data_IF_482217026029
#
_entry.id   IF_482217026029
#
_cell.length_a   1.000
_cell.length_b   1.000
_cell.length_c   1.000
_cell.angle_alpha   90.00
_cell.angle_beta   90.00
_cell.angle_gamma   90.00
#
_symmetry.space_group_name_H-M   'P 1'
#
loop_
_entity.id
_entity.type
_entity.pdbx_description
1 polymer ?
#
# COMPACT_ATOMS: atom_id res chain seq x y z
N UNK A 1 7.23 2.51 22.94
CA UNK A 1 7.16 3.30 21.38
C UNK A 1 5.82 3.90 22.23
N UNK A 2 5.07 5.47 22.56
CA UNK A 2 3.97 5.89 22.48
C UNK A 2 3.01 5.46 20.69
N UNK A 3 2.32 4.23 20.74
CA UNK A 3 1.90 4.07 19.55
C UNK A 3 0.85 5.01 18.92
N UNK A 4 -0.25 6.15 19.84
CA UNK A 4 -0.99 6.57 19.64
C UNK A 4 -0.49 7.79 18.83
N UNK A 5 0.50 8.08 19.21
CA UNK A 5 0.77 9.24 18.57
C UNK A 5 1.75 9.04 17.27
N UNK A 6 2.49 8.49 16.94
CA UNK A 6 2.69 8.07 15.87
C UNK A 6 2.09 6.92 14.78
N UNK A 7 0.52 6.41 15.26
CA UNK A 7 -0.30 6.28 14.55
C UNK A 7 -1.51 7.42 13.80
N UNK A 8 -0.77 8.22 14.43
CA UNK A 8 -2.29 9.89 14.46
C UNK A 8 -1.29 11.01 13.93
N UNK A 9 -0.15 10.92 13.86
CA UNK A 9 0.55 12.16 13.79
C UNK A 9 1.88 11.86 12.81
N UNK A 10 2.11 13.14 11.90
CA UNK A 10 3.39 12.76 11.07
C UNK A 10 4.71 13.59 12.01
N UNK A 11 5.43 12.07 12.51
CA UNK A 11 6.77 12.72 13.78
C UNK A 11 7.93 13.07 12.75
N UNK A 12 7.72 14.37 12.84
CA UNK A 12 9.48 14.66 12.04
C UNK A 12 10.85 13.74 12.44
N UNK A 13 11.21 13.28 11.60
CA UNK A 13 12.70 12.73 11.01
C UNK A 13 13.56 13.03 11.92
N UNK A 14 13.49 14.49 12.58
CA UNK A 14 14.84 14.64 13.75
C UNK A 14 14.46 13.99 14.96
N UNK A 15 13.22 13.73 15.34
CA UNK A 15 12.63 12.90 16.17
C UNK A 15 12.46 11.94 16.29
N UNK A 16 12.39 10.97 14.86
CA UNK A 16 13.00 9.69 15.11
C UNK A 16 14.34 8.96 14.75
N UNK A 17 15.36 10.01 14.42
CA UNK A 17 16.03 9.64 14.60
C UNK A 17 17.02 10.14 15.90
N UNK A 18 16.19 10.77 17.01
CA UNK A 18 16.64 11.14 18.42
C UNK A 18 16.12 9.72 19.01
N UNK A 19 15.07 9.28 18.22
CA UNK A 19 14.86 7.79 19.11
C UNK A 19 15.70 6.59 18.76
N UNK A 20 16.07 6.53 17.47
CA UNK A 20 17.14 5.61 17.03
C UNK A 20 18.34 5.64 17.83
N UNK A 21 18.88 6.61 18.00
CA UNK A 21 20.22 7.07 18.77
C UNK A 21 19.76 6.56 19.98
N UNK A 22 19.02 6.84 20.76
CA UNK A 22 18.72 6.42 22.03
C UNK A 22 18.79 4.95 22.55
N UNK A 23 18.03 4.49 21.11
CA UNK A 23 17.78 3.10 20.90
C UNK A 23 19.28 2.10 20.56
N UNK A 24 20.09 2.71 20.39
CA UNK A 24 21.39 2.35 19.74
C UNK A 24 22.20 2.36 20.94
N UNK A 25 22.02 3.82 21.75
CA UNK A 25 23.02 3.87 23.47
C UNK A 25 22.84 3.05 23.69
N UNK A 26 21.15 2.36 24.09
CA UNK A 26 20.90 1.40 25.38
C UNK A 26 21.23 0.34 24.58
N UNK A 27 21.09 -0.15 23.51
CA UNK A 27 21.91 -1.32 23.11
C UNK A 27 23.13 -1.51 23.55
N UNK A 28 23.97 -0.99 23.37
CA UNK A 28 25.30 -1.18 22.88
C UNK A 28 26.06 -0.56 24.13
N UNK A 29 25.40 0.23 25.21
CA UNK A 29 25.89 0.83 26.37
C UNK A 29 24.47 1.05 27.20
N UNK A 30 24.25 0.14 28.27
CA UNK A 30 22.89 0.40 28.52
C UNK A 30 23.30 0.80 29.58
N UNK A 31 23.98 0.86 30.30
CA UNK A 31 24.65 1.11 32.12
C UNK A 31 24.79 3.13 31.44
N UNK A 32 25.39 3.84 30.56
CA UNK A 32 25.14 5.14 30.18
C UNK A 32 23.67 5.49 29.81
N UNK A 33 23.41 6.94 30.41
CA UNK A 33 22.42 7.68 29.68
C UNK A 33 22.59 8.17 28.61
N UNK A 34 24.11 9.06 28.59
CA UNK A 34 25.32 9.71 27.35
C UNK A 34 26.82 9.09 27.21
N UNK A 35 27.11 9.51 26.29
CA UNK A 35 28.21 9.12 26.05
C UNK A 35 28.55 8.71 24.70
N UNK A 36 30.17 8.60 24.67
CA UNK A 36 30.84 7.28 23.25
C UNK A 36 30.28 5.94 23.77
N UNK A 37 30.10 5.24 22.38
CA UNK A 37 29.94 3.84 22.76
C UNK A 37 30.82 2.91 21.82
N UNK A 38 31.28 1.70 21.81
CA UNK A 38 31.41 1.02 20.37
C UNK A 38 30.39 0.45 19.63
N UNK A 39 30.13 0.26 18.18
CA UNK A 39 28.95 -0.24 17.80
C UNK A 39 29.30 -1.18 16.88
N UNK A 40 29.84 -2.45 17.21
CA UNK A 40 30.20 -3.93 16.52
C UNK A 40 29.65 -4.08 15.09
N UNK A 41 28.28 -3.34 14.66
CA UNK A 41 27.90 -3.28 13.72
C UNK A 41 26.82 -2.10 13.60
N UNK A 42 26.87 -1.76 12.12
CA UNK A 42 25.70 -0.13 11.90
C UNK A 42 24.30 -0.65 12.32
N UNK A 43 23.57 0.33 12.52
CA UNK A 43 22.23 0.32 13.10
C UNK A 43 21.70 -0.36 11.82
N UNK A 44 21.65 0.04 10.59
CA UNK A 44 21.53 -0.46 9.18
C UNK A 44 21.47 -1.89 9.47
N UNK A 45 22.50 -2.25 9.23
CA UNK A 45 22.72 -3.73 9.74
C UNK A 45 21.66 -4.33 10.40
N UNK A 46 21.81 -3.80 12.02
CA UNK A 46 21.28 -4.71 12.48
C UNK A 46 19.38 -4.49 12.73
N UNK A 47 19.28 -3.65 11.81
CA UNK A 47 17.68 -3.54 11.66
C UNK A 47 17.36 -4.06 10.23
N UNK A 48 18.39 -5.07 9.71
CA UNK A 48 18.04 -5.90 9.02
C UNK A 48 16.86 -7.21 9.63
N UNK A 49 16.18 -7.98 8.87
CA UNK A 49 15.47 -8.82 9.36
C UNK A 49 16.42 -9.91 9.42
N UNK A 50 15.95 -10.79 10.53
CA UNK A 50 17.16 -12.07 10.79
C UNK A 50 17.44 -12.90 9.94
N UNK A 51 16.64 -13.31 8.67
CA UNK A 51 17.08 -14.00 7.86
C UNK A 51 17.95 -13.77 6.88
N UNK A 52 18.19 -12.16 6.86
CA UNK A 52 19.54 -11.19 6.40
C UNK A 52 20.62 -10.95 7.13
N UNK A 53 20.79 -11.70 8.50
CA UNK A 53 21.77 -11.66 9.44
C UNK A 53 21.38 -10.51 10.38
N UNK A 54 20.48 -9.58 10.18
CA UNK A 54 20.23 -8.66 11.28
C UNK A 54 19.89 -9.05 12.38
N UNK A 55 19.07 -8.61 13.64
CA UNK A 55 18.43 -8.41 14.60
C UNK A 55 16.82 -8.66 14.58
N UNK A 56 16.55 -7.75 13.22
CA UNK A 56 15.08 -7.16 13.12
C UNK A 56 14.99 -6.30 14.29
N UNK A 57 15.39 -4.99 14.67
CA UNK A 57 15.45 -4.25 15.18
C UNK A 57 14.31 -2.90 14.23
N UNK A 58 13.85 -2.43 14.27
CA UNK A 58 12.69 -1.38 13.62
C UNK A 58 13.34 0.45 13.94
N UNK A 59 13.62 0.89 12.21
CA UNK A 59 13.27 2.14 12.33
C UNK A 59 12.45 3.17 13.07
N UNK A 60 12.52 3.89 13.61
CA UNK A 60 11.73 4.62 14.13
C UNK A 60 11.02 5.13 12.93
N UNK A 61 11.54 6.02 11.82
CA UNK A 61 10.82 6.72 10.92
C UNK A 61 10.17 5.32 10.19
N UNK A 62 10.25 4.47 9.91
CA UNK A 62 9.88 3.47 8.92
C UNK A 62 8.48 2.68 9.76
N UNK A 63 8.80 2.53 11.13
CA UNK A 63 7.88 2.61 12.02
C UNK A 63 6.78 3.24 12.06
N UNK A 64 6.52 4.72 12.37
CA UNK A 64 5.48 5.95 11.91
C UNK A 64 5.15 5.82 10.68
N UNK A 65 5.67 6.01 9.72
CA UNK A 65 4.86 5.81 8.13
C UNK A 65 4.47 4.32 8.03
N UNK A 66 4.89 3.25 8.48
CA UNK A 66 3.66 1.76 8.21
C UNK A 66 2.62 1.95 9.47
N UNK A 67 2.72 3.05 10.20
CA UNK A 67 1.20 3.19 11.35
C UNK A 67 0.57 4.44 10.47
N UNK A 68 0.87 5.29 10.08
CA UNK A 68 0.48 5.80 9.33
C UNK A 68 -0.23 5.95 7.85
N UNK A 69 0.43 4.61 7.39
CA UNK A 69 -0.68 4.15 6.44
C UNK A 69 -1.61 2.80 6.59
N UNK A 70 -1.82 3.15 8.17
CA UNK A 70 -3.25 2.34 8.32
C UNK A 70 -4.49 3.85 8.08
N UNK A 71 -3.58 4.43 8.08
CA UNK A 71 -4.95 5.53 8.04
C UNK A 71 -5.28 5.98 6.79
N UNK A 72 -4.10 5.97 5.84
CA UNK A 72 -4.11 5.60 4.30
C UNK A 72 -5.28 4.60 3.73
N UNK A 73 -4.45 3.53 4.30
CA UNK A 73 -5.67 2.38 4.13
C UNK A 73 -6.75 2.60 4.68
N UNK A 74 -7.62 3.07 5.83
CA UNK A 74 -8.93 3.25 6.13
C UNK A 74 -9.53 4.22 5.01
N UNK A 75 -8.79 4.89 4.67
CA UNK A 75 -9.47 6.08 3.85
C UNK A 75 -9.80 5.32 2.25
N UNK A 76 -8.95 4.50 1.51
CA UNK A 76 -9.53 3.57 0.64
C UNK A 76 -10.16 2.69 0.76
N UNK A 77 -10.23 2.20 1.79
CA UNK A 77 -10.96 1.02 1.95
C UNK A 77 -12.26 1.12 2.60
N UNK A 78 -13.06 2.42 2.30
CA UNK A 78 -14.29 3.13 2.74
C UNK A 78 -14.57 2.46 4.17
N UNK A 79 -13.58 2.44 4.98
CA UNK A 79 -14.16 1.84 6.55
C UNK A 79 -14.95 2.97 7.05
N UNK A 80 -15.66 2.71 7.84
CA UNK A 80 -17.39 3.32 8.29
C UNK A 80 -16.77 4.17 9.72
N UNK A 81 -16.17 4.92 9.86
CA UNK A 81 -15.77 5.67 10.84
C UNK A 81 -16.04 7.44 11.30
N UNK A 82 -16.54 8.12 11.97
CA UNK A 82 -16.77 9.39 11.63
C UNK A 82 -15.71 10.38 11.41
N UNK A 83 -14.65 10.34 12.09
CA UNK A 83 -13.10 10.50 11.43
C UNK A 83 -12.95 10.29 10.24
N UNK A 84 -13.06 9.06 9.53
CA UNK A 84 -12.83 9.07 8.30
C UNK A 84 -14.16 9.70 7.51
N UNK A 85 -15.05 9.37 7.40
CA UNK A 85 -16.23 9.92 6.79
C UNK A 85 -16.10 11.51 7.03
N UNK A 86 -15.71 12.22 8.38
CA UNK A 86 -15.27 13.65 8.02
C UNK A 86 -13.59 14.04 6.87
N UNK A 87 -13.00 12.95 7.01
CA UNK A 87 -11.80 13.13 6.43
C UNK A 87 -12.39 13.00 4.63
N UNK A 88 -12.41 12.30 4.27
CA UNK A 88 -13.27 12.05 3.14
C UNK A 88 -14.58 13.15 2.38
N UNK A 89 -15.07 13.57 3.01
CA UNK A 89 -15.55 14.55 3.19
C UNK A 89 -14.57 16.27 2.81
N UNK A 90 -14.07 16.56 3.84
CA UNK A 90 -13.59 17.96 4.00
C UNK A 90 -12.54 17.78 2.83
N UNK A 91 -11.69 16.68 2.27
CA UNK A 91 -10.71 16.16 1.52
C UNK A 91 -11.04 16.04 -0.31
N UNK A 92 -12.58 15.41 -0.26
CA UNK A 92 -13.51 15.21 -1.17
C UNK A 92 -12.60 13.45 -1.96
N UNK A 93 -12.59 13.07 -1.11
CA UNK A 93 -11.65 12.00 -1.25
C UNK A 93 -12.97 10.67 -2.21
N UNK A 94 -12.48 10.58 -3.44
CA UNK A 94 -13.23 10.08 -4.39
C UNK A 94 -12.66 8.67 -4.84
N UNK A 95 -13.33 7.35 -5.51
CA UNK A 95 -12.63 6.69 -6.08
C UNK A 95 -11.01 6.33 -6.95
N UNK A 96 -10.85 7.11 -7.74
CA UNK A 96 -9.33 7.28 -8.15
C UNK A 96 -8.65 8.13 -7.19
N UNK A 97 -8.93 8.54 -6.02
CA UNK A 97 -7.86 9.16 -5.02
C UNK A 97 -6.32 8.79 -4.41
N UNK A 98 -6.16 7.58 -5.52
CA UNK A 98 -4.85 6.61 -5.38
C UNK A 98 -3.90 7.23 -6.04
N UNK A 99 -4.79 8.05 -7.31
CA UNK A 99 -3.92 8.00 -8.44
C UNK A 99 -3.87 9.46 -8.61
N UNK A 100 -4.51 10.46 -7.85
CA UNK A 100 -5.10 12.18 -7.87
C UNK A 100 -3.52 12.66 -7.23
N UNK A 101 -3.90 13.86 -7.77
CA UNK A 101 -2.62 15.00 -7.31
C UNK A 101 -2.84 15.29 -5.69
N UNK A 102 -1.81 15.44 -4.75
CA UNK A 102 -1.70 16.24 -3.35
C UNK A 102 -2.74 17.46 -3.65
N UNK A 103 -3.90 17.46 -2.86
CA UNK A 103 -4.44 18.65 -1.97
C UNK A 103 -3.67 19.54 -1.60
N UNK A 104 -3.17 20.54 -1.88
CA UNK A 104 -2.06 22.08 -1.88
C UNK A 104 -2.49 22.16 -0.53
N UNK A 105 -3.43 22.53 -0.06
CA UNK A 105 -3.96 23.27 1.72
C UNK A 105 -4.61 22.36 1.77
N UNK A 106 -3.42 21.07 2.37
CA UNK A 106 -4.03 20.59 3.44
C UNK A 106 -3.43 20.22 4.82
N UNK A 107 -3.75 19.82 6.29
CA UNK A 107 -3.59 20.04 7.51
C UNK A 107 -2.17 18.32 7.18
N UNK A 108 -1.04 18.54 8.48
CA UNK A 108 0.00 17.93 8.00
C UNK A 108 -0.33 16.25 8.10
N UNK A 109 -1.40 16.25 8.95
CA UNK A 109 -2.05 14.47 9.00
C UNK A 109 -2.23 14.14 7.57
N UNK A 110 -3.18 14.86 7.23
CA UNK A 110 -3.26 14.82 5.63
C UNK A 110 -2.41 14.64 4.55
N UNK A 111 -1.31 15.31 5.20
CA UNK A 111 0.00 15.44 3.27
C UNK A 111 0.44 14.29 3.90
N UNK A 112 0.85 13.39 5.29
CA UNK A 112 1.42 12.04 5.53
C UNK A 112 0.61 11.27 4.48
N UNK A 113 -1.21 11.72 4.59
CA UNK A 113 -1.93 10.68 4.43
C UNK A 113 -1.21 9.99 3.03
N UNK A 114 -1.10 11.57 1.80
CA UNK A 114 -1.30 11.60 0.54
C UNK A 114 0.42 11.10 0.09
N UNK A 115 1.33 11.43 1.15
CA UNK A 115 2.69 10.89 0.85
C UNK A 115 2.84 9.36 0.73
N UNK A 116 1.73 8.74 2.25
CA UNK A 116 1.96 7.32 1.84
C UNK A 116 0.91 6.86 1.06
N UNK A 117 0.20 7.53 -0.27
CA UNK A 117 -0.47 6.70 -1.35
C UNK A 117 0.26 5.48 -2.22
N UNK A 118 1.24 6.14 -2.28
CA UNK A 118 2.54 4.99 -3.21
C UNK A 118 2.41 3.92 -2.41
N UNK A 119 3.05 4.10 -1.33
CA UNK A 119 3.23 2.88 -0.42
C UNK A 119 1.62 1.88 -0.38
N UNK A 120 1.09 2.45 -0.17
CA UNK A 120 -0.32 1.66 -0.29
C UNK A 120 -0.33 1.05 -1.77
N UNK A 121 -0.52 2.05 -2.37
CA UNK A 121 -0.97 1.65 -3.88
C UNK A 121 -0.14 0.45 -4.72
N UNK A 122 1.10 -0.31 -3.55
CA UNK A 122 2.17 -1.19 -4.24
C UNK A 122 1.75 -1.94 -3.90
N UNK A 123 0.55 -2.65 -2.85
CA UNK A 123 -0.33 -3.60 -2.75
C UNK A 123 -1.19 -3.62 -2.10
N UNK A 124 -2.08 -2.42 -2.61
CA UNK A 124 -4.01 -2.63 -3.11
C UNK A 124 -3.84 -3.02 -3.80
N UNK A 125 -5.13 -4.03 -4.47
CA UNK A 125 -5.72 -4.75 -5.14
C UNK A 125 -6.92 -4.85 -4.98
N UNK A 126 -8.01 -5.14 -6.27
CA UNK A 126 -9.54 -5.43 -5.79
C UNK A 126 -9.59 -6.58 -6.27
N UNK A 127 -10.10 -7.44 -5.32
CA UNK A 127 -10.82 -8.62 -5.77
C UNK A 127 -12.04 -8.74 -6.45
N UNK A 128 -11.95 -9.35 -7.72
CA UNK A 128 -13.52 -8.96 -8.09
C UNK A 128 -14.37 -9.82 -8.01
N UNK A 129 -15.28 -9.51 -7.25
CA UNK A 129 -16.59 -9.94 -7.13
C UNK A 129 -17.96 -10.25 -8.19
N UNK A 130 -18.94 -8.84 -8.50
CA UNK A 130 -19.59 -8.54 -9.45
C UNK A 130 -18.80 -7.81 -10.71
N UNK A 131 -17.92 -7.38 -9.75
CA UNK A 131 -17.38 -6.02 -11.20
C UNK A 131 -18.00 -4.90 -11.40
N UNK A 132 -18.80 -4.45 -10.54
CA UNK A 132 -19.76 -3.12 -10.52
C UNK A 132 -19.15 -2.13 -10.15
N UNK A 133 -18.11 -2.35 -8.85
CA UNK A 133 -17.90 -1.34 -8.82
C UNK A 133 -16.25 -0.51 -8.84
N UNK A 134 -15.50 -1.66 -9.91
CA UNK A 134 -14.11 -1.39 -10.14
C UNK A 134 -14.40 -1.25 -11.68
N UNK A 135 -13.48 0.31 -12.31
CA UNK A 135 -13.02 0.99 -13.07
C UNK A 135 -11.48 0.25 -13.35
N UNK A 136 -11.79 -0.52 -14.66
CA UNK A 136 -10.79 -1.46 -15.98
C UNK A 136 -9.86 -0.84 -15.81
N UNK A 137 -9.72 0.75 -15.84
CA UNK A 137 -8.25 1.92 -16.22
C UNK A 137 -7.70 2.17 -15.04
N UNK A 138 -8.59 2.36 -13.86
CA UNK A 138 -7.81 3.47 -12.77
C UNK A 138 -7.83 2.56 -11.55
N UNK A 139 -8.95 1.50 -11.13
CA UNK A 139 -8.23 0.70 -10.10
C UNK A 139 -7.32 -0.37 -10.51
N UNK A 140 -6.29 -0.73 -9.33
CA UNK A 140 -6.00 -1.63 -9.53
C UNK A 140 -7.04 -3.44 -9.09
N UNK A 141 -6.71 -4.08 -9.94
CA UNK A 141 -7.56 -5.93 -9.93
C UNK A 141 -6.95 -6.42 -10.79
N UNK A 142 -5.72 -6.14 -11.21
CA UNK A 142 -4.87 -7.57 -11.91
C UNK A 142 -3.64 -7.65 -11.06
N UNK A 143 -4.14 -8.42 -10.01
CA UNK A 143 -2.64 -8.92 -9.08
C UNK A 143 -1.50 -9.20 -9.68
N UNK A 144 -1.09 -9.52 -10.86
CA UNK A 144 0.16 -10.02 -11.89
C UNK A 144 1.08 -9.31 -12.88
N UNK A 145 0.19 -8.00 -12.73
CA UNK A 145 0.45 -6.52 -13.55
C UNK A 145 1.30 -5.52 -12.76
N UNK A 146 2.43 -4.90 -13.57
CA UNK A 146 2.47 -3.96 -12.60
C UNK A 146 1.46 -2.86 -12.02
N UNK A 147 1.53 -2.67 -10.98
CA UNK A 147 0.85 -1.27 -10.21
C UNK A 147 -0.84 -1.73 -10.26
N UNK A 148 -1.20 -3.48 -10.36
CA UNK A 148 -2.21 -3.89 -10.43
C UNK A 148 -2.99 -3.47 -11.85
N UNK A 149 -2.35 -3.08 -13.02
CA UNK A 149 -3.61 -2.19 -14.05
C UNK A 149 -2.98 -2.93 -15.07
N UNK A 150 -4.24 -3.51 -16.16
CA UNK A 150 -4.27 -3.70 -17.53
C UNK A 150 -3.74 -2.54 -18.11
N UNK A 151 -3.15 -3.44 -19.17
CA UNK A 151 -2.60 -2.26 -20.03
C UNK A 151 -3.44 -2.47 -21.52
N UNK A 152 -4.32 -1.30 -21.75
CA UNK A 152 -5.08 -1.40 -23.07
C UNK A 152 -4.00 -1.48 -24.48
N UNK A 153 -4.79 -2.16 -25.23
CA UNK A 153 -4.10 -2.42 -26.74
C UNK A 153 -4.04 -1.76 -27.33
N UNK A 154 -4.67 -0.72 -27.38
CA UNK A 154 -4.47 0.54 -28.33
C UNK A 154 -4.62 2.30 -27.27
N UNK A 155 -3.67 3.27 -27.51
CA UNK A 155 -3.92 4.31 -26.72
C UNK A 155 -4.49 5.07 -27.29
N UNK A 156 -6.37 4.64 -26.95
CA UNK A 156 -7.56 5.69 -26.98
C UNK A 156 -7.73 6.19 -26.19
N UNK A 157 -8.91 7.37 -26.22
CA UNK A 157 -9.70 7.71 -24.80
C UNK A 157 -9.88 6.54 -24.11
N UNK A 158 -10.15 6.24 -23.41
CA UNK A 158 -10.24 5.54 -22.08
C UNK A 158 -11.63 5.70 -21.67
N UNK A 159 -12.56 5.24 -22.08
CA UNK A 159 -14.02 5.61 -21.87
C UNK A 159 -14.19 4.83 -20.09
N UNK A 160 -14.55 5.64 -18.93
CA UNK A 160 -14.75 4.76 -17.79
C UNK A 160 -16.00 3.83 -18.25
N UNK A 161 -14.94 2.12 -18.49
CA UNK A 161 -15.92 0.91 -17.84
C UNK A 161 -15.34 0.55 -16.28
N UNK A 162 -16.59 -0.51 -16.39
CA UNK A 162 -16.49 -1.05 -14.93
C UNK A 162 -16.04 -2.77 -15.84
N UNK A 163 -15.90 -3.51 -14.89
CA UNK A 163 -14.91 -5.07 -14.67
C UNK A 163 -16.50 -5.81 -14.82
N UNK A 164 -17.31 -5.57 -14.57
CA UNK A 164 -18.65 -6.23 -14.90
C UNK A 164 -18.91 -6.19 -16.61
N UNK A 165 -18.52 -5.48 -17.13
CA UNK A 165 -19.09 -5.30 -18.60
C UNK A 165 -18.38 -6.60 -19.26
N UNK A 166 -17.18 -7.00 -18.58
CA UNK A 166 -15.87 -8.00 -19.10
C UNK A 166 -16.03 -9.32 -18.79
N UNK A 167 -17.71 -9.44 -18.35
CA UNK A 167 -17.94 -10.59 -17.45
C UNK A 167 -19.67 -10.93 -18.28
N UNK A 168 -19.15 -12.06 -18.56
CA UNK A 168 -20.67 -12.70 -19.20
C UNK A 168 -21.53 -13.05 -18.08
N UNK A 169 -22.38 -12.75 -17.75
CA UNK A 169 -23.65 -12.86 -16.67
C UNK A 169 -24.17 -14.20 -16.66
N UNK A 170 -24.72 -14.61 -17.73
CA UNK A 170 -24.67 -16.02 -17.72
C UNK A 170 -23.90 -16.95 -17.61
N UNK A 171 -23.08 -17.01 -17.92
CA UNK A 171 -22.02 -18.45 -18.08
C UNK A 171 -20.60 -18.07 -16.93
N UNK A 172 -21.24 -16.74 -15.85
CA UNK A 172 -19.82 -16.24 -14.99
C UNK A 172 -18.28 -16.19 -15.61
N UNK A 173 -18.40 -16.11 -16.50
CA UNK A 173 -16.99 -15.99 -17.14
C UNK A 173 -16.44 -15.21 -18.12
N UNK A 174 -15.05 -15.08 -18.28
CA UNK A 174 -14.97 -13.65 -19.30
C UNK A 174 -15.43 -13.80 -20.29
N UNK A 175 -15.91 -12.36 -20.51
CA UNK A 175 -15.56 -12.24 -22.68
C UNK A 175 -14.59 -12.11 -23.22
N UNK A 176 -13.93 -13.15 -23.34
CA UNK A 176 -12.73 -13.18 -24.29
C UNK A 176 -12.88 -12.32 -25.36
N UNK A 177 -13.80 -12.46 -26.44
CA UNK A 177 -13.57 -11.06 -27.42
C UNK A 177 -13.42 -9.67 -27.39
N UNK A 178 -14.22 -9.30 -26.04
CA UNK A 178 -14.09 -7.76 -25.59
C UNK A 178 -13.11 -7.97 -24.69
N UNK A 179 -11.92 -8.72 -24.17
CA UNK A 179 -11.10 -8.69 -23.59
C UNK A 179 -9.94 -8.49 -24.34
N UNK A 180 -10.23 -8.88 -25.65
CA UNK A 180 -8.94 -9.35 -26.61
C UNK A 180 -8.94 -7.77 -27.18
N UNK A 181 -10.08 -7.26 -27.72
CA UNK A 181 -10.73 -5.88 -28.18
C UNK A 181 -9.67 -4.58 -27.39
N UNK A 182 -10.11 -4.78 -25.97
CA UNK A 182 -9.77 -3.44 -24.95
C UNK A 182 -8.14 -3.91 -24.73
N UNK A 183 -7.89 -5.32 -24.42
CA UNK A 183 -6.40 -5.10 -23.44
C UNK A 183 -5.34 -5.37 -24.44
N UNK A 184 -4.19 -5.63 -24.08
CA UNK A 184 -2.65 -6.11 -24.87
C UNK A 184 -2.92 -7.86 -24.26
N UNK A 185 -1.95 -8.61 -25.23
CA UNK A 185 -2.05 -9.91 -24.74
C UNK A 185 -1.41 -10.18 -23.33
N UNK A 186 -0.41 -9.89 -22.86
CA UNK A 186 0.05 -9.77 -21.43
C UNK A 186 -1.10 -9.78 -20.85
N UNK A 187 -1.87 -9.02 -20.45
CA UNK A 187 -2.76 -8.32 -19.83
C UNK A 187 -4.62 -9.25 -19.65
N UNK A 188 -4.40 -9.58 -21.05
CA UNK A 188 -5.62 -10.80 -21.31
C UNK A 188 -5.06 -11.98 -20.87
N UNK A 189 -3.52 -12.84 -20.94
CA UNK A 189 -3.70 -13.49 -19.77
C UNK A 189 -3.54 -13.59 -18.69
N UNK A 190 -3.39 -12.28 -18.42
CA UNK A 190 -3.04 -12.19 -16.42
C UNK A 190 -4.36 -12.17 -16.47
N UNK A 191 -5.41 -11.62 -16.71
CA UNK A 191 -7.01 -11.35 -16.46
C UNK A 191 -7.77 -12.67 -16.58
N UNK A 192 -7.31 -13.60 -17.12
CA UNK A 192 -7.91 -15.24 -17.43
C UNK A 192 -7.20 -15.68 -16.24
N UNK A 193 -6.31 -15.57 -15.13
CA UNK A 193 -6.00 -15.96 -13.97
C UNK A 193 -6.84 -15.91 -12.88
N UNK A 194 -7.71 -14.49 -12.96
CA UNK A 194 -8.56 -14.38 -11.99
C UNK A 194 -9.81 -15.25 -11.95
N UNK A 195 -10.22 -15.40 -10.92
CA UNK A 195 -11.55 -16.63 -10.93
C UNK A 195 -12.29 -15.71 -10.53
N UNK A 196 -13.50 -15.95 -11.55
CA UNK A 196 -14.75 -15.03 -11.82
C UNK A 196 -15.67 -15.99 -10.06
N UNK A 197 -16.30 -15.42 -9.13
CA UNK A 197 -17.32 -16.43 -8.13
C UNK A 197 -18.31 -16.31 -8.88
N UNK A 198 -18.68 -17.78 -8.34
CA UNK A 198 -20.37 -18.36 -9.31
C UNK A 198 -21.42 -17.40 -8.32
N UNK A 199 -21.01 -17.16 -7.68
CA UNK A 199 -22.27 -16.24 -6.42
C UNK A 199 -21.47 -15.02 -6.32
N UNK A 200 -22.46 -13.76 -6.77
CA UNK A 200 -22.05 -12.82 -7.40
C UNK A 200 -22.21 -11.89 -5.53
N UNK A 201 -20.95 -11.85 -5.52
CA UNK A 201 -20.77 -10.71 -4.28
C UNK A 201 -20.12 -9.18 -4.35
N UNK A 202 -20.27 -8.25 -3.86
CA UNK A 202 -19.53 -6.84 -3.89
C UNK A 202 -17.99 -7.24 -3.89
N UNK A 203 -17.73 -6.46 -4.94
CA UNK A 203 -16.26 -5.90 -5.49
C UNK A 203 -15.05 -5.91 -3.68
N UNK A 204 -14.30 -6.04 -3.13
CA UNK A 204 -13.04 -6.03 -2.11
C UNK A 204 -11.99 -5.51 -2.27
N UNK A 205 -11.77 -4.70 -1.47
CA UNK A 205 -10.18 -4.14 -1.82
C UNK A 205 -9.45 -5.05 -0.52
N UNK A 206 -8.73 -5.54 -0.81
CA UNK A 206 -7.56 -6.44 -0.39
C UNK A 206 -5.75 -6.04 -0.37
N UNK A 207 -4.99 -6.37 0.60
CA UNK A 207 -4.19 -6.18 0.71
C UNK A 207 -2.91 -7.66 0.37
N UNK A 208 -2.47 -7.36 -0.57
CA UNK A 208 -1.98 -8.43 -2.06
C UNK A 208 -0.87 -9.26 -0.59
N UNK A 209 0.12 -7.93 -0.16
CA UNK A 209 1.44 -8.52 0.36
C UNK A 209 1.01 -9.61 1.94
N UNK A 210 -0.19 -9.54 2.57
CA UNK A 210 -1.03 -10.78 3.39
C UNK A 210 -1.54 -11.87 2.36
N UNK A 211 -1.31 -13.11 2.73
CA UNK A 211 -2.01 -14.27 2.17
C UNK A 211 -3.38 -14.30 2.22
N UNK A 212 -4.39 -13.93 3.35
CA UNK A 212 -5.63 -13.84 3.84
C UNK A 212 -5.82 -12.12 3.57
N UNK A 213 -5.32 -11.39 2.61
CA UNK A 213 -5.74 -9.84 1.99
C UNK A 213 -5.77 -8.87 3.35
N UNK A 214 -5.80 -9.12 4.20
CA UNK A 214 -5.82 -8.22 5.56
C UNK A 214 -5.08 -7.47 5.54
N UNK A 215 -5.16 -6.10 5.71
CA UNK A 215 -4.02 -4.98 6.00
C UNK A 215 -3.88 -4.83 7.31
N UNK A 216 -2.55 -4.85 7.49
CA UNK A 216 -1.51 -5.00 8.76
C UNK A 216 -0.31 -3.86 8.66
N UNK A 217 -0.14 -3.21 10.06
CA UNK A 217 1.13 -2.57 9.99
C UNK A 217 2.64 -3.13 10.00
N UNK A 218 2.49 -4.84 10.20
CA UNK A 218 3.52 -5.25 10.05
C UNK A 218 3.52 -6.01 8.58
N UNK A 219 3.14 -6.31 8.18
CA UNK A 219 3.23 -6.56 5.95
C UNK A 219 3.38 -5.16 5.60
N UNK A 220 3.20 -3.83 5.98
CA UNK A 220 3.44 -2.67 5.51
C UNK A 220 4.35 -2.36 5.26
N UNK A 221 5.05 -2.80 6.93
CA UNK A 221 6.54 -2.85 7.34
C UNK A 221 7.45 -3.20 6.54
N UNK A 222 7.11 -4.80 5.99
CA UNK A 222 7.50 -5.86 5.52
C UNK A 222 8.02 -4.75 4.31
N UNK A 223 6.89 -5.00 3.39
CA UNK A 223 6.59 -4.17 2.05
C UNK A 223 7.81 -2.71 2.03
N UNK A 224 7.68 -1.99 2.94
CA UNK A 224 8.99 -0.82 2.95
C UNK A 224 10.41 -1.32 3.31
N UNK A 225 10.07 -1.90 3.71
CA UNK A 225 11.47 -2.73 3.85
C UNK A 225 12.53 -3.31 2.97
N UNK A 226 11.57 -4.47 2.21
CA UNK A 226 12.27 -5.01 1.05
C UNK A 226 12.49 -4.07 -0.33
N UNK A 227 11.76 -3.07 -0.36
CA UNK A 227 11.90 -1.95 -1.83
C UNK A 227 13.08 -1.36 -1.50
N UNK A 228 13.59 -1.25 -0.03
CA UNK A 228 14.52 -0.52 -0.27
C UNK A 228 16.33 -1.02 -0.36
N UNK A 229 16.12 -2.73 -0.54
CA UNK A 229 16.52 -3.60 -0.40
C UNK A 229 17.60 -3.95 -2.02
N UNK A 230 16.05 -3.57 -2.87
CA UNK A 230 16.42 -3.98 -4.07
C UNK A 230 16.99 -2.89 -4.81
N UNK A 231 17.02 -1.49 -3.68
CA UNK A 231 18.02 0.02 -4.92
C UNK A 231 19.57 -0.70 -4.14
N UNK A 232 19.63 -0.92 -3.26
CA UNK A 232 21.36 -1.23 -2.74
C UNK A 232 21.95 -2.02 -2.92
N UNK A 233 21.23 -3.55 -4.27
CA UNK A 233 22.25 -4.08 -4.79
C UNK A 233 22.52 -3.76 -6.17
N UNK A 234 22.46 -3.16 -6.91
CA UNK A 234 22.90 -2.21 -8.17
C UNK A 234 24.08 -1.13 -8.09
N UNK A 235 24.84 -1.28 -6.98
CA UNK A 235 25.54 -0.56 -6.74
C UNK A 235 27.26 -1.35 -6.70
#
# INVERSE_FOLDING_TARGET
MPYYTFSSFDVPSKVCDRLDATTRLFWWNPKKVSGNYLAWKSWEHICLPKAWGGLGFRKAQKSTEAFLTKLTWMVISNRKSLCMDALRSKYKVQSDWLGSDPVKFASQTWKAIERLKSLVASGACFLVGDGATIDIWKDPWVPWLPCFLPKPRIESDKESLVVACLINQTSRSWNLPKLMELFNDDSVEAIKKIRIPVIPHPDKLVWIPDPKGNFSVHSVYKVHTSAQSSTNQEI
#
